data_IF_934861501385
#
_entry.id   IF_934861501385
#
_cell.length_a   1.000
_cell.length_b   1.000
_cell.length_c   1.000
_cell.angle_alpha   90.00
_cell.angle_beta   90.00
_cell.angle_gamma   90.00
#
_symmetry.space_group_name_H-M   'P 1'
#
loop_
_entity.id
_entity.type
_entity.pdbx_description
1 polymer ?
#
# COMPACT_ATOMS: atom_id res chain seq x y z
N UNK A 1 -9.31 -19.77 -18.57
CA UNK A 1 -10.13 -18.36 -17.41
C UNK A 1 -9.16 -17.34 -18.80
N UNK A 2 -10.15 -16.58 -19.90
CA UNK A 2 -10.23 -16.43 -20.99
C UNK A 2 -10.18 -14.51 -20.29
N UNK A 3 -10.21 -14.46 -19.24
CA UNK A 3 -10.42 -12.71 -18.77
C UNK A 3 -8.66 -12.25 -18.70
N UNK A 4 -8.57 -11.03 -19.15
CA UNK A 4 -7.25 -10.54 -19.02
C UNK A 4 -6.71 -9.97 -17.87
N UNK A 5 -8.47 -9.50 -16.80
CA UNK A 5 -7.76 -8.91 -15.52
C UNK A 5 -7.20 -9.71 -14.53
N UNK A 6 -5.93 -9.57 -14.23
CA UNK A 6 -5.19 -10.10 -13.46
C UNK A 6 -5.84 -10.52 -11.86
N UNK A 7 -6.29 -9.45 -11.24
CA UNK A 7 -7.06 -9.06 -9.66
C UNK A 7 -8.21 -10.12 -10.21
N UNK A 8 -9.15 -9.65 -11.22
CA UNK A 8 -10.15 -10.60 -11.58
C UNK A 8 -9.80 -12.22 -11.27
N UNK A 9 -9.38 -12.21 -11.90
CA UNK A 9 -8.29 -13.89 -11.67
C UNK A 9 -7.87 -14.69 -10.75
N UNK A 10 -6.70 -13.30 -9.67
CA UNK A 10 -6.51 -13.60 -8.58
C UNK A 10 -7.77 -14.11 -7.63
N UNK A 11 -8.97 -13.11 -7.37
CA UNK A 11 -10.16 -13.12 -7.20
C UNK A 11 -10.87 -14.33 -7.74
N UNK A 12 -11.34 -14.71 -8.29
CA UNK A 12 -11.87 -16.05 -8.69
C UNK A 12 -11.14 -17.39 -8.49
N UNK A 13 -10.17 -17.50 -8.53
CA UNK A 13 -9.09 -18.88 -7.96
C UNK A 13 -9.42 -18.78 -6.64
N UNK A 14 -9.17 -17.65 -5.93
CA UNK A 14 -9.49 -17.46 -4.61
C UNK A 14 -10.83 -18.06 -3.98
N UNK A 15 -11.69 -17.67 -4.39
CA UNK A 15 -13.21 -17.63 -4.43
C UNK A 15 -14.03 -18.82 -4.79
N UNK A 16 -13.20 -19.19 -6.18
CA UNK A 16 -13.56 -20.99 -6.65
C UNK A 16 -13.15 -21.94 -5.60
N UNK A 17 -11.84 -21.76 -5.32
CA UNK A 17 -11.65 -22.36 -3.94
C UNK A 17 -12.21 -22.57 -2.53
N UNK A 18 -12.72 -21.16 -2.18
CA UNK A 18 -13.56 -21.46 -1.14
C UNK A 18 -14.73 -22.11 -1.32
N UNK A 19 -15.36 -21.58 -2.71
CA UNK A 19 -16.76 -22.61 -2.72
C UNK A 19 -16.82 -23.85 -2.84
N UNK A 20 -15.40 -24.40 -3.53
CA UNK A 20 -15.64 -25.88 -3.19
C UNK A 20 -15.17 -26.45 -2.23
N UNK A 21 -14.20 -26.12 -1.64
CA UNK A 21 -13.38 -26.84 -0.67
C UNK A 21 -14.32 -26.09 0.90
N UNK A 22 -14.76 -25.02 1.08
CA UNK A 22 -15.31 -24.67 2.65
C UNK A 22 -16.54 -24.53 2.06
N UNK A 23 -17.29 -24.30 1.03
CA UNK A 23 -19.00 -24.52 0.70
C UNK A 23 -19.36 -22.92 1.14
N UNK A 24 -18.58 -21.85 1.04
CA UNK A 24 -18.79 -20.55 1.24
C UNK A 24 -18.92 -19.86 0.00
N UNK A 25 -19.86 -19.71 -0.58
CA UNK A 25 -20.33 -19.42 -1.65
C UNK A 25 -20.48 -17.46 -2.47
N UNK A 26 -20.48 -16.90 -0.93
CA UNK A 26 -20.50 -15.04 -1.14
C UNK A 26 -19.31 -14.59 -1.57
N UNK A 27 -18.02 -15.38 -1.38
CA UNK A 27 -16.71 -15.01 -2.24
C UNK A 27 -16.90 -15.01 -3.32
N UNK A 28 -17.66 -16.03 -4.20
CA UNK A 28 -17.96 -16.22 -5.37
C UNK A 28 -18.96 -15.81 -6.10
N UNK A 29 -19.98 -15.48 -5.76
CA UNK A 29 -21.38 -15.00 -5.68
C UNK A 29 -21.01 -13.38 -6.14
N UNK A 30 -20.80 -12.61 -4.83
CA UNK A 30 -20.29 -11.30 -4.69
C UNK A 30 -18.84 -11.13 -5.31
N UNK A 31 -18.00 -10.98 -5.31
CA UNK A 31 -16.47 -11.18 -6.05
C UNK A 31 -16.21 -11.15 -6.74
N UNK A 32 -17.39 -12.20 -7.76
CA UNK A 32 -16.43 -12.47 -9.23
C UNK A 32 -18.15 -12.50 -10.20
N UNK A 33 -19.08 -13.58 -9.53
CA UNK A 33 -20.30 -13.49 -10.79
C UNK A 33 -21.32 -12.23 -10.83
N UNK A 34 -21.44 -11.62 -9.62
CA UNK A 34 -22.17 -10.62 -9.93
C UNK A 34 -22.10 -9.30 -10.80
N UNK A 35 -20.70 -8.77 -10.82
CA UNK A 35 -19.00 -8.11 -11.49
C UNK A 35 -19.50 -8.47 -12.95
N UNK A 36 -19.81 -9.89 -12.98
CA UNK A 36 -20.03 -10.49 -14.85
C UNK A 36 -21.29 -11.23 -15.06
N UNK A 37 -22.19 -10.13 -15.54
CA UNK A 37 -23.24 -10.53 -15.80
C UNK A 37 -23.89 -11.15 -16.87
N UNK A 38 -22.74 -11.92 -17.51
CA UNK A 38 -22.91 -12.98 -18.81
C UNK A 38 -22.37 -14.40 -18.18
N UNK A 39 -21.68 -14.60 -17.40
CA UNK A 39 -21.06 -15.64 -16.45
C UNK A 39 -22.49 -16.14 -15.49
N UNK A 40 -22.86 -15.14 -14.79
CA UNK A 40 -24.01 -15.04 -13.54
C UNK A 40 -24.97 -15.57 -14.35
N UNK A 41 -25.22 -15.09 -15.47
CA UNK A 41 -26.77 -15.94 -16.74
C UNK A 41 -26.04 -17.24 -16.62
N UNK A 42 -25.11 -17.67 -16.98
CA UNK A 42 -24.56 -19.09 -17.69
C UNK A 42 -24.83 -19.80 -16.19
N UNK A 43 -24.26 -19.41 -14.71
CA UNK A 43 -24.08 -19.80 -13.47
C UNK A 43 -25.62 -20.44 -13.04
N UNK A 44 -26.70 -19.79 -13.68
CA UNK A 44 -28.11 -19.24 -13.33
C UNK A 44 -28.83 -20.49 -13.65
N UNK A 45 -28.08 -20.48 -15.32
CA UNK A 45 -29.07 -21.16 -16.41
C UNK A 45 -28.30 -23.31 -15.90
N UNK A 46 -26.93 -23.28 -15.22
CA UNK A 46 -26.50 -23.97 -15.17
C UNK A 46 -26.94 -25.01 -13.93
N UNK A 47 -27.46 -24.28 -12.92
CA UNK A 47 -28.22 -24.62 -11.28
C UNK A 47 -29.24 -25.04 -11.69
N UNK A 48 -30.02 -24.52 -13.00
CA UNK A 48 -31.62 -24.78 -13.02
C UNK A 48 -31.57 -26.07 -13.85
N UNK A 49 -30.80 -26.34 -14.76
CA UNK A 49 -30.77 -27.89 -15.70
C UNK A 49 -30.44 -28.71 -14.76
N UNK A 50 -28.91 -28.25 -13.90
CA UNK A 50 -28.87 -29.33 -13.22
C UNK A 50 -29.63 -29.90 -11.99
N UNK A 51 -30.42 -29.00 -11.38
CA UNK A 51 -31.17 -29.31 -10.41
C UNK A 51 -32.37 -29.91 -10.79
N UNK A 52 -32.97 -29.88 -12.01
CA UNK A 52 -34.05 -30.42 -13.02
C UNK A 52 -33.10 -32.12 -12.85
N UNK A 53 -32.27 -32.12 -13.75
CA UNK A 53 -31.93 -33.47 -13.54
C UNK A 53 -31.73 -34.61 -12.38
N UNK A 54 -31.39 -33.25 -11.52
CA UNK A 54 -31.47 -34.18 -10.13
C UNK A 54 -32.64 -34.42 -9.33
N UNK A 55 -33.41 -33.78 -9.73
CA UNK A 55 -34.95 -33.87 -8.95
C UNK A 55 -35.64 -35.09 -9.95
N UNK A 56 -35.16 -35.12 -11.19
CA UNK A 56 -35.76 -36.33 -12.20
C UNK A 56 -34.78 -37.77 -11.92
N UNK A 57 -33.78 -37.68 -11.12
CA UNK A 57 -32.71 -38.72 -10.87
C UNK A 57 -33.12 -39.35 -9.32
N UNK A 58 -33.87 -38.54 -8.56
CA UNK A 58 -35.10 -38.58 -7.40
C UNK A 58 -33.82 -38.59 -6.26
N UNK A 59 -32.66 -37.42 -6.37
CA UNK A 59 -31.66 -37.86 -5.34
C UNK A 59 -32.27 -36.88 -4.16
N UNK A 60 -32.32 -37.47 -3.26
CA UNK A 60 -32.83 -36.89 -2.28
C UNK A 60 -31.85 -36.72 -1.07
N UNK A 61 -31.60 -35.51 -0.38
CA UNK A 61 -30.98 -35.33 1.25
C UNK A 61 -31.42 -35.95 2.14
N UNK A 62 -30.94 -36.96 2.69
CA UNK A 62 -30.52 -37.80 3.81
C UNK A 62 -30.01 -37.10 4.89
N UNK A 63 -29.24 -36.28 4.64
CA UNK A 63 -28.55 -35.42 5.90
C UNK A 63 -28.36 -34.13 5.82
N UNK A 64 -28.87 -33.46 6.88
CA UNK A 64 -28.32 -31.81 7.06
C UNK A 64 -26.49 -31.83 7.06
N UNK A 65 -26.06 -31.33 5.95
CA UNK A 65 -24.67 -30.79 5.59
C UNK A 65 -24.49 -29.33 5.30
N UNK A 66 -23.76 -28.83 5.32
CA UNK A 66 -23.51 -27.52 5.16
C UNK A 66 -22.67 -27.68 3.51
N UNK A 67 -23.62 -27.03 2.31
CA UNK A 67 -22.70 -27.13 1.19
C UNK A 67 -21.87 -27.39 0.51
N UNK A 68 -20.89 -28.03 -0.49
CA UNK A 68 -19.81 -27.93 -0.32
C UNK A 68 -19.14 -29.42 -1.33
N UNK A 69 -18.27 -29.61 -1.39
CA UNK A 69 -17.75 -30.19 -2.89
C UNK A 69 -17.75 -31.96 -2.33
N UNK A 70 -17.17 -32.29 -1.10
CA UNK A 70 -17.69 -33.44 -0.03
C UNK A 70 -19.11 -33.80 0.74
N UNK A 71 -19.92 -33.05 0.21
CA UNK A 71 -20.91 -32.78 1.21
C UNK A 71 -22.22 -33.66 0.28
N UNK A 72 -21.71 -33.76 -1.04
CA UNK A 72 -22.59 -34.77 -2.22
C UNK A 72 -22.76 -35.72 -1.66
N UNK A 73 -21.95 -36.57 -0.49
CA UNK A 73 -21.83 -37.81 -0.50
C UNK A 73 -23.93 -37.99 0.65
N UNK A 74 -24.02 -36.39 0.85
CA UNK A 74 -25.06 -36.97 1.84
C UNK A 74 -26.85 -36.98 0.47
N UNK A 75 -26.15 -37.14 -0.58
CA UNK A 75 -27.53 -37.65 -1.51
C UNK A 75 -27.23 -39.04 -2.24
N UNK A 76 -26.00 -39.74 -1.11
CA UNK A 76 -26.10 -40.91 -1.77
C UNK A 76 -27.20 -42.23 -0.81
N UNK A 77 -28.00 -42.94 -1.56
CA UNK A 77 -29.12 -43.99 -1.03
C UNK A 77 -27.89 -45.02 -1.26
N UNK A 78 -28.29 -45.62 0.38
CA UNK A 78 -27.84 -47.17 0.36
C UNK A 78 -28.59 -48.06 -0.30
N UNK A 79 -30.23 -48.29 -0.42
CA UNK A 79 -30.92 -48.57 -1.30
C UNK A 79 -30.87 -48.38 -2.49
N UNK A 80 -30.20 -47.52 -2.63
CA UNK A 80 -30.52 -47.41 -4.28
C UNK A 80 -28.94 -46.91 -5.23
N UNK A 81 -28.25 -48.16 -5.05
CA UNK A 81 -26.61 -47.62 -5.64
C UNK A 81 -25.96 -47.06 -7.10
N UNK A 82 -27.53 -46.69 -7.55
CA UNK A 82 -27.66 -45.91 -8.88
C UNK A 82 -27.21 -44.12 -8.39
N UNK A 83 -27.84 -44.26 -7.24
CA UNK A 83 -27.60 -42.98 -6.40
C UNK A 83 -26.28 -42.17 -6.89
N UNK A 84 -25.37 -43.03 -6.47
CA UNK A 84 -23.96 -42.53 -6.93
C UNK A 84 -23.36 -42.20 -7.97
N UNK A 85 -23.82 -43.20 -8.96
CA UNK A 85 -24.01 -42.86 -10.55
C UNK A 85 -24.29 -41.23 -10.74
N UNK A 86 -25.72 -41.37 -10.30
CA UNK A 86 -26.74 -40.32 -10.68
C UNK A 86 -25.35 -38.48 -10.11
N UNK A 87 -25.28 -38.83 -9.20
CA UNK A 87 -24.56 -37.72 -7.99
C UNK A 87 -22.65 -37.44 -9.16
N UNK A 88 -22.46 -38.43 -9.39
CA UNK A 88 -21.38 -38.34 -10.05
C UNK A 88 -21.45 -37.48 -11.97
N UNK A 89 -22.76 -38.17 -12.48
CA UNK A 89 -23.29 -37.15 -13.37
C UNK A 89 -23.76 -36.02 -13.26
N UNK A 90 -24.33 -35.36 -12.59
CA UNK A 90 -24.84 -34.65 -12.05
C UNK A 90 -23.63 -33.25 -11.88
N UNK A 91 -22.75 -33.99 -11.07
CA UNK A 91 -21.81 -33.01 -10.57
C UNK A 91 -20.92 -32.68 -11.87
N UNK A 92 -20.64 -33.60 -12.93
CA UNK A 92 -19.86 -33.53 -14.09
C UNK A 92 -20.42 -32.65 -15.10
N UNK A 93 -22.07 -33.02 -15.28
CA UNK A 93 -22.79 -32.15 -15.85
C UNK A 93 -22.98 -30.53 -15.35
N UNK A 94 -22.90 -30.06 -13.85
CA UNK A 94 -22.64 -28.90 -13.40
C UNK A 94 -21.55 -28.33 -13.84
N UNK A 95 -20.15 -28.97 -14.24
CA UNK A 95 -19.13 -28.76 -14.47
C UNK A 95 -19.11 -28.08 -15.83
N UNK A 96 -19.12 -29.29 -16.61
CA UNK A 96 -18.86 -28.99 -18.54
C UNK A 96 -20.30 -28.23 -19.13
N UNK A 97 -21.34 -28.00 -18.17
CA UNK A 97 -22.42 -27.03 -19.09
C UNK A 97 -22.24 -25.43 -18.37
N UNK A 98 -21.80 -25.11 -17.04
CA UNK A 98 -21.45 -24.04 -16.70
C UNK A 98 -20.25 -23.59 -17.50
N UNK A 99 -19.33 -24.75 -17.81
CA UNK A 99 -17.88 -23.93 -18.88
C UNK A 99 -18.25 -23.63 -20.33
N UNK A 100 -18.97 -24.70 -20.85
CA UNK A 100 -19.67 -24.10 -21.77
C UNK A 100 -20.41 -23.51 -22.21
N UNK A 101 -21.47 -23.38 -21.63
CA UNK A 101 -22.49 -21.88 -21.75
C UNK A 101 -21.63 -20.79 -21.17
N UNK A 102 -20.84 -20.36 -20.43
CA UNK A 102 -19.96 -19.40 -19.96
C UNK A 102 -19.17 -19.20 -21.44
N UNK A 103 -18.53 -20.18 -22.07
CA UNK A 103 -17.59 -20.03 -23.41
C UNK A 103 -18.28 -19.77 -24.42
N UNK A 104 -19.54 -19.92 -24.59
CA UNK A 104 -20.86 -19.51 -25.59
C UNK A 104 -21.30 -18.34 -25.69
N UNK A 105 -21.96 -17.79 -24.37
CA UNK A 105 -22.41 -16.51 -24.24
C UNK A 105 -21.45 -15.43 -24.02
N UNK A 106 -20.15 -15.62 -23.65
CA UNK A 106 -19.05 -15.26 -23.69
C UNK A 106 -19.09 -14.50 -22.34
N UNK A 107 -17.83 -13.37 -21.97
CA UNK A 107 -18.09 -12.77 -20.68
C UNK A 107 -17.71 -11.49 -21.36
N UNK A 108 -18.01 -10.22 -21.16
CA UNK A 108 -17.48 -8.80 -21.33
C UNK A 108 -16.52 -8.72 -20.25
N UNK A 109 -15.09 -8.64 -20.20
CA UNK A 109 -13.83 -8.79 -19.29
C UNK A 109 -14.07 -7.51 -18.96
N UNK A 110 -13.97 -6.96 -17.53
CA UNK A 110 -13.93 -5.90 -17.14
C UNK A 110 -12.73 -5.06 -17.81
N UNK A 111 -12.90 -3.70 -17.94
CA UNK A 111 -11.82 -2.69 -18.77
C UNK A 111 -10.71 -3.53 -17.99
N UNK A 112 -9.78 -4.06 -18.98
CA UNK A 112 -8.53 -4.27 -18.30
C UNK A 112 -7.85 -2.52 -18.66
N UNK A 113 -7.52 -1.89 -17.18
CA UNK A 113 -6.29 -0.77 -17.31
C UNK A 113 -5.34 -1.84 -17.63
N UNK A 114 -5.02 -1.20 -18.86
CA UNK A 114 -4.17 -1.66 -19.71
C UNK A 114 -2.79 -1.09 -18.52
N UNK A 115 -1.88 -2.05 -17.33
CA UNK A 115 -0.75 -1.50 -16.88
C UNK A 115 0.14 -0.64 -17.76
N UNK A 116 -0.31 0.50 -17.76
CA UNK A 116 0.26 1.64 -17.78
C UNK A 116 0.82 1.85 -16.86
N UNK A 117 2.63 1.71 -16.81
CA UNK A 117 3.69 2.10 -15.86
C UNK A 117 3.22 3.64 -15.29
N UNK A 118 2.73 4.49 -15.84
CA UNK A 118 2.46 5.76 -15.66
C UNK A 118 1.58 6.00 -14.79
N UNK A 119 0.63 5.24 -14.33
CA UNK A 119 -0.50 5.07 -13.52
C UNK A 119 -0.31 4.48 -12.37
N UNK A 120 0.76 3.23 -11.82
CA UNK A 120 0.73 3.14 -10.54
C UNK A 120 1.17 4.29 -9.99
N UNK A 121 1.64 5.35 -10.78
CA UNK A 121 1.75 6.43 -10.38
C UNK A 121 0.87 7.43 -9.84
N UNK A 122 -0.49 7.50 -10.26
CA UNK A 122 -1.65 8.54 -10.29
C UNK A 122 -2.50 8.23 -9.11
N UNK A 123 -2.87 6.95 -8.79
CA UNK A 123 -3.40 6.30 -7.65
C UNK A 123 -2.25 5.95 -6.27
N UNK A 124 -1.41 5.63 -5.93
CA UNK A 124 -0.20 6.06 -5.07
C UNK A 124 0.10 7.69 -5.19
N UNK A 125 -0.13 8.50 -5.90
CA UNK A 125 -0.26 10.15 -5.78
C UNK A 125 -1.19 10.69 -4.73
N UNK A 126 -2.54 9.91 -4.36
CA UNK A 126 -3.52 10.28 -3.94
C UNK A 126 -3.19 9.91 -1.94
N UNK A 127 -2.41 9.25 -1.59
CA UNK A 127 -2.03 8.94 -0.60
C UNK A 127 -0.48 9.01 -0.11
N UNK A 128 0.21 9.26 -1.53
CA UNK A 128 1.80 9.76 -1.15
C UNK A 128 1.94 11.24 -0.28
N UNK A 129 2.69 11.41 -0.15
CA UNK A 129 3.15 12.30 0.67
C UNK A 129 4.57 12.60 0.32
N UNK A 130 4.95 13.63 -0.54
CA UNK A 130 6.21 13.80 -0.68
C UNK A 130 6.75 15.31 0.28
N UNK A 131 8.64 14.72 0.27
CA UNK A 131 8.93 15.29 1.18
C UNK A 131 10.08 15.63 0.62
N UNK A 132 10.32 17.04 0.46
CA UNK A 132 11.72 18.17 -0.40
C UNK A 132 12.86 18.10 0.69
N UNK A 133 13.79 18.50 -0.16
CA UNK A 133 15.32 18.78 0.40
C UNK A 133 15.22 20.20 1.21
N UNK A 134 15.25 20.10 2.33
CA UNK A 134 15.87 21.20 2.45
C UNK A 134 16.74 22.52 2.77
N UNK A 135 17.53 21.53 2.08
CA UNK A 135 18.82 22.28 1.85
C UNK A 135 20.14 21.57 -0.09
N UNK A 136 20.69 22.41 -0.71
CA UNK A 136 21.30 21.45 -1.75
C UNK A 136 22.15 21.03 -1.39
N UNK A 137 22.90 19.98 -1.85
CA UNK A 137 23.99 19.00 -1.22
C UNK A 137 24.10 18.14 -1.52
N UNK A 138 24.96 16.77 -0.87
CA UNK A 138 25.27 15.25 -0.96
C UNK A 138 24.30 14.60 -1.04
N UNK A 139 23.16 13.37 -1.04
CA UNK A 139 22.49 12.89 -0.08
C UNK A 139 23.08 11.68 0.62
N UNK A 140 22.63 11.35 1.70
CA UNK A 140 23.02 10.53 2.50
C UNK A 140 21.82 9.48 2.84
N UNK A 141 22.57 8.07 2.85
CA UNK A 141 21.27 7.10 3.98
C UNK A 141 21.44 7.77 5.13
N UNK A 142 20.40 7.43 6.27
CA UNK A 142 20.86 7.55 7.23
C UNK A 142 21.60 6.31 7.87
N UNK A 143 21.90 5.40 7.44
CA UNK A 143 22.65 4.40 7.74
C UNK A 143 24.31 4.91 7.77
N UNK A 144 24.38 5.64 7.04
CA UNK A 144 25.74 6.76 6.19
C UNK A 144 26.16 7.60 7.60
N UNK A 145 25.37 8.14 8.11
CA UNK A 145 25.31 9.24 9.37
C UNK A 145 25.94 8.74 10.17
N UNK A 146 27.18 9.51 11.19
CA UNK A 146 27.78 9.29 12.26
C UNK A 146 27.44 9.59 13.17
N UNK A 147 26.03 8.86 13.53
CA UNK A 147 25.55 8.97 14.70
C UNK A 147 24.63 7.92 15.13
N UNK A 148 24.23 7.01 16.45
CA UNK A 148 24.06 5.84 16.35
C UNK A 148 21.94 6.22 16.40
N UNK A 149 21.99 7.11 16.82
CA UNK A 149 20.05 7.50 16.93
C UNK A 149 19.76 7.99 16.19
N UNK A 150 20.57 8.92 14.93
CA UNK A 150 20.27 8.55 13.67
C UNK A 150 20.07 7.60 12.67
N UNK A 151 21.46 6.76 12.42
CA UNK A 151 22.04 5.66 11.85
C UNK A 151 21.08 4.43 12.03
N UNK A 152 20.21 4.14 13.33
CA UNK A 152 19.83 3.11 13.56
C UNK A 152 18.07 3.68 13.45
N UNK A 153 17.88 4.19 12.90
CA UNK A 153 16.41 5.00 12.72
C UNK A 153 15.72 5.04 13.53
N UNK A 154 16.04 5.42 15.16
CA UNK A 154 15.43 4.98 16.38
C UNK A 154 14.77 6.35 16.15
N UNK A 155 14.48 7.63 15.90
CA UNK A 155 13.97 8.81 16.16
C UNK A 155 12.75 8.77 14.65
N UNK A 156 12.67 7.49 13.73
CA UNK A 156 12.22 7.69 12.94
C UNK A 156 12.88 7.55 11.37
N UNK A 157 12.56 7.21 10.47
CA UNK A 157 12.69 6.91 9.24
C UNK A 157 13.28 8.06 8.42
N UNK A 158 13.84 8.22 7.52
CA UNK A 158 14.34 10.06 6.42
C UNK A 158 15.56 9.81 6.24
N UNK A 159 16.50 10.85 6.01
CA UNK A 159 17.67 10.86 4.80
C UNK A 159 18.46 12.14 6.07
N UNK A 160 19.95 12.12 5.30
CA UNK A 160 20.68 13.24 5.71
C UNK A 160 21.26 13.73 4.28
N UNK A 161 21.49 15.11 4.31
CA UNK A 161 22.27 15.88 3.38
C UNK A 161 23.49 16.57 3.74
N UNK A 162 24.84 16.52 3.12
CA UNK A 162 25.41 17.21 3.37
C UNK A 162 25.30 18.49 2.86
N UNK A 163 24.93 19.70 3.31
CA UNK A 163 24.65 20.88 2.76
C UNK A 163 25.67 21.59 2.41
N UNK A 164 25.70 22.14 1.23
CA UNK A 164 26.69 23.05 0.19
C UNK A 164 26.55 24.83 0.53
N UNK A 165 25.50 25.32 1.32
CA UNK A 165 24.73 26.25 1.61
C UNK A 165 24.70 26.33 3.49
N UNK A 166 24.24 27.50 3.72
CA UNK A 166 23.87 27.33 4.97
C UNK A 166 22.51 27.79 5.06
N UNK A 167 21.52 28.13 4.18
CA UNK A 167 20.11 28.37 3.86
C UNK A 167 19.32 26.88 4.08
N UNK A 168 18.32 26.53 4.84
CA UNK A 168 17.76 25.90 5.30
C UNK A 168 15.96 26.21 5.19
N UNK A 169 15.89 25.70 4.47
CA UNK A 169 14.13 25.51 4.44
C UNK A 169 13.18 24.58 4.49
N UNK A 170 12.07 24.80 4.59
CA UNK A 170 11.22 23.82 4.90
C UNK A 170 11.13 22.59 3.86
N UNK A 171 10.95 21.30 4.35
CA UNK A 171 11.09 20.01 3.81
C UNK A 171 9.65 19.95 3.01
N UNK A 172 8.38 20.30 4.11
CA UNK A 172 6.94 20.41 3.72
C UNK A 172 6.30 21.67 3.87
N UNK A 173 5.03 21.35 3.98
CA UNK A 173 4.00 22.43 4.17
C UNK A 173 3.55 21.89 5.40
N UNK A 174 2.84 23.00 6.15
CA UNK A 174 2.60 23.04 7.85
C UNK A 174 2.52 23.66 9.10
N UNK A 175 2.16 23.53 10.09
CA UNK A 175 2.31 24.00 11.51
C UNK A 175 3.78 23.51 11.79
N UNK A 176 4.45 24.40 12.39
CA UNK A 176 5.78 24.16 13.04
C UNK A 176 5.43 23.76 14.99
N UNK A 177 5.55 22.71 15.16
CA UNK A 177 5.40 22.23 15.80
C UNK A 177 6.13 21.69 17.31
N UNK A 178 7.60 21.93 16.96
CA UNK A 178 8.59 22.69 18.24
C UNK A 178 10.02 23.10 17.13
N UNK A 179 10.67 24.59 18.17
CA UNK A 179 11.52 25.21 17.64
C UNK A 179 12.94 24.88 18.98
N UNK A 180 14.20 24.65 19.03
CA UNK A 180 14.34 23.94 19.91
C UNK A 180 15.41 24.93 20.26
N UNK A 181 15.65 25.23 21.84
CA UNK A 181 16.92 26.63 22.16
C UNK A 181 17.73 27.24 21.27
N UNK A 182 18.45 26.17 20.88
CA UNK A 182 19.80 26.32 20.33
C UNK A 182 19.75 26.43 19.06
N UNK A 183 18.38 26.44 18.29
CA UNK A 183 17.64 26.50 17.13
C UNK A 183 18.28 25.70 15.94
N UNK A 184 19.27 24.51 16.12
CA UNK A 184 19.44 23.64 15.36
C UNK A 184 18.46 22.54 15.09
N UNK A 185 17.36 22.73 15.68
CA UNK A 185 16.32 21.38 15.11
C UNK A 185 14.62 22.11 15.55
N UNK A 186 14.14 21.98 14.43
CA UNK A 186 12.76 22.15 14.11
C UNK A 186 11.89 21.06 13.46
N UNK A 187 10.72 20.93 14.47
CA UNK A 187 9.62 19.81 14.23
C UNK A 187 8.78 20.73 13.35
N UNK A 188 8.04 19.70 12.41
CA UNK A 188 7.28 20.46 11.42
C UNK A 188 6.09 19.46 12.01
N UNK A 189 4.68 20.03 11.82
CA UNK A 189 3.95 18.82 11.17
C UNK A 189 3.16 19.08 10.06
N UNK A 190 2.69 18.37 9.13
CA UNK A 190 1.87 18.44 7.96
C UNK A 190 0.61 18.45 8.61
N UNK A 191 -0.15 19.10 7.59
CA UNK A 191 -2.13 19.56 7.81
C UNK A 191 -2.50 17.81 7.57
N UNK A 192 -1.68 17.03 6.90
CA UNK A 192 -2.08 15.26 6.77
C UNK A 192 -1.62 14.35 7.78
N UNK A 193 -1.15 14.89 9.08
CA UNK A 193 -0.31 14.49 10.20
C UNK A 193 0.60 13.70 9.99
N UNK A 194 2.19 14.31 8.70
CA UNK A 194 3.10 13.98 8.94
C UNK A 194 3.86 14.74 9.89
N UNK A 195 4.56 14.36 10.60
CA UNK A 195 5.55 14.86 11.77
C UNK A 195 7.09 14.61 11.22
N UNK A 196 7.65 16.03 10.65
CA UNK A 196 8.57 16.15 10.26
C UNK A 196 9.95 16.58 11.24
N UNK A 197 11.02 16.39 11.33
CA UNK A 197 12.11 16.66 11.84
C UNK A 197 13.56 16.94 11.11
N UNK A 198 13.52 18.34 11.45
CA UNK A 198 14.37 18.88 10.45
C UNK A 198 15.46 19.40 11.37
N UNK A 199 16.99 18.57 11.68
CA UNK A 199 18.26 18.25 12.45
C UNK A 199 19.15 18.70 11.94
N UNK A 200 20.53 19.87 11.84
CA UNK A 200 21.30 20.43 11.65
C UNK A 200 22.24 20.27 12.19
N UNK A 201 23.13 18.91 11.44
CA UNK A 201 24.36 18.53 12.31
C UNK A 201 24.55 17.92 13.08
N UNK A 202 25.80 17.25 13.65
CA UNK A 202 25.57 16.35 14.39
C UNK A 202 26.37 16.77 15.71
N UNK A 203 25.55 16.57 17.28
CA UNK A 203 26.07 17.27 18.60
C UNK A 203 26.40 18.62 18.27
N UNK A 204 25.94 19.73 17.18
CA UNK A 204 25.47 20.55 17.45
C UNK A 204 24.72 21.62 18.43
N UNK A 205 23.97 21.13 19.40
CA UNK A 205 23.81 21.37 20.43
C UNK A 205 24.83 22.01 21.27
N UNK A 206 25.47 21.38 21.89
CA UNK A 206 26.77 22.04 21.97
C UNK A 206 27.32 23.57 21.67
N UNK A 207 27.24 24.27 20.53
CA UNK A 207 27.01 25.20 19.78
C UNK A 207 26.84 26.40 21.05
N UNK A 208 24.93 25.88 21.80
CA UNK A 208 24.53 27.00 22.40
C UNK A 208 23.89 27.56 21.72
N UNK A 209 23.94 27.32 20.10
CA UNK A 209 23.04 28.17 19.48
C UNK A 209 23.84 29.25 18.86
N UNK A 210 25.54 29.13 18.78
CA UNK A 210 26.04 29.99 17.85
C UNK A 210 26.28 29.45 16.92
N UNK A 211 25.97 30.34 15.86
CA UNK A 211 26.15 30.25 14.09
C UNK A 211 24.39 29.67 13.58
N UNK A 212 23.58 29.67 14.39
CA UNK A 212 22.25 29.49 14.17
C UNK A 212 21.40 30.88 13.89
N UNK A 213 20.75 31.38 12.71
CA UNK A 213 19.76 32.61 13.04
C UNK A 213 18.66 31.74 12.57
N UNK A 214 17.45 31.91 13.17
CA UNK A 214 16.25 31.66 12.93
C UNK A 214 14.92 32.56 13.32
N UNK A 215 14.12 33.02 12.53
CA UNK A 215 13.22 34.07 12.80
C UNK A 215 11.62 33.44 13.25
N UNK A 216 11.57 31.40 12.89
CA UNK A 216 10.67 31.06 13.14
C UNK A 216 10.19 30.78 14.64
N UNK A 217 8.82 30.66 15.01
CA UNK A 217 8.46 30.13 16.38
C UNK A 217 7.71 29.81 16.43
N UNK A 218 7.09 28.66 17.39
CA UNK A 218 6.71 27.26 17.57
C UNK A 218 4.92 28.16 17.28
N UNK A 219 4.26 27.17 16.80
CA UNK A 219 2.60 28.15 16.04
C UNK A 219 2.42 28.78 14.62
N UNK A 220 3.84 28.73 14.28
CA UNK A 220 3.89 29.48 12.84
C UNK A 220 3.53 28.34 11.41
N UNK A 221 2.34 28.80 10.65
CA UNK A 221 2.22 27.94 9.81
C UNK A 221 3.34 28.65 8.41
N UNK A 222 4.06 27.47 8.01
CA UNK A 222 5.02 27.88 6.70
C UNK A 222 4.92 26.53 5.61
N UNK A 223 4.95 27.39 4.42
CA UNK A 223 4.75 26.98 3.33
C UNK A 223 6.77 25.98 3.36
N UNK A 224 6.64 24.90 1.99
CA UNK A 224 7.40 24.37 1.83
C UNK A 224 8.43 25.13 0.94
N UNK A 225 9.65 25.11 0.99
CA UNK A 225 10.63 26.33 0.98
C UNK A 225 10.18 27.28 1.59
N UNK A 226 9.74 27.58 2.72
CA UNK A 226 10.03 28.68 3.35
C UNK A 226 11.09 28.77 4.35
N UNK A 227 12.15 30.00 4.60
CA UNK A 227 13.43 29.68 5.19
C UNK A 227 12.98 29.60 6.53
N UNK A 228 13.83 28.37 6.89
CA UNK A 228 13.67 27.72 8.43
C UNK A 228 14.76 28.55 9.51
N UNK A 229 15.82 28.37 8.90
CA UNK A 229 17.29 28.41 9.34
C UNK A 229 18.33 28.50 8.57
N UNK A 230 19.12 29.88 9.24
CA UNK A 230 20.69 29.80 8.32
C UNK A 230 21.56 29.58 9.13
N UNK A 231 22.98 29.22 8.54
CA UNK A 231 23.69 28.49 9.61
C UNK A 231 24.94 28.66 8.88
N UNK A 232 26.04 28.66 9.87
CA UNK A 232 27.23 29.16 9.82
C UNK A 232 27.69 27.55 9.76
N UNK A 233 28.06 27.52 8.06
CA UNK A 233 28.76 25.99 7.97
C UNK A 233 30.14 25.81 8.50
N UNK A 234 30.96 26.81 8.35
CA UNK A 234 32.31 26.92 8.23
C UNK A 234 32.51 27.23 9.96
N UNK A 235 31.68 27.73 11.32
CA UNK A 235 31.67 27.78 12.41
C UNK A 235 31.68 26.17 12.84
N UNK A 236 30.75 25.38 12.10
CA UNK A 236 30.33 24.23 12.81
C UNK A 236 31.55 23.16 12.21
N UNK A 237 31.83 23.11 11.10
CA UNK A 237 33.35 22.56 10.94
C UNK A 237 34.45 23.04 11.70
N UNK A 238 34.87 24.36 11.85
CA UNK A 238 36.12 24.51 12.69
C UNK A 238 35.71 24.13 14.09
N UNK A 239 34.19 23.92 14.83
CA UNK A 239 34.18 23.20 15.87
C UNK A 239 34.57 21.31 15.46
N UNK A 240 34.99 21.13 14.48
CA UNK A 240 34.96 19.71 14.48
C UNK A 240 33.24 18.61 14.39
N UNK A 241 32.67 19.43 14.08
CA UNK A 241 31.23 19.19 14.15
C UNK A 241 30.97 18.52 12.72
N UNK A 242 29.97 17.69 12.79
CA UNK A 242 29.28 17.32 11.14
C UNK A 242 27.78 18.21 10.66
N UNK A 243 28.14 18.71 9.42
CA UNK A 243 27.21 19.19 9.10
C UNK A 243 26.27 18.78 8.64
N UNK A 244 26.04 17.11 8.52
CA UNK A 244 24.68 16.70 8.35
C UNK A 244 23.46 17.65 8.69
N UNK A 245 23.06 17.91 7.35
CA UNK A 245 21.63 17.74 7.71
C UNK A 245 20.09 16.84 7.86
N UNK A 246 19.90 16.49 8.50
CA UNK A 246 18.73 15.25 9.12
C UNK A 246 17.51 15.44 8.76
N UNK A 247 16.92 14.92 7.93
CA UNK A 247 15.20 14.83 7.85
C UNK A 247 14.57 13.52 8.56
N UNK A 248 13.98 13.46 9.67
CA UNK A 248 13.30 12.25 10.32
C UNK A 248 11.50 12.65 10.29
N UNK A 249 11.28 11.26 9.74
CA UNK A 249 9.43 11.39 10.11
C UNK A 249 9.75 10.87 11.53
N UNK A 250 9.19 11.17 12.38
CA UNK A 250 8.82 10.89 13.70
C UNK A 250 7.69 10.18 14.11
N UNK A 251 6.53 10.12 13.42
CA UNK A 251 5.93 9.19 13.46
C UNK A 251 5.83 8.25 12.00
N UNK A 252 7.12 7.24 11.92
CA UNK A 252 7.59 6.55 10.84
C UNK A 252 6.67 5.39 10.98
N UNK A 253 5.81 5.12 12.22
CA UNK A 253 5.25 3.81 12.34
C UNK A 253 3.94 3.79 11.93
N UNK A 254 3.17 5.08 11.52
CA UNK A 254 1.99 5.28 11.27
C UNK A 254 1.85 5.34 9.38
N UNK A 255 2.55 4.73 8.77
CA UNK A 255 3.63 4.44 7.70
C UNK A 255 3.86 3.44 6.78
N UNK A 256 3.59 3.18 5.99
CA UNK A 256 3.60 1.54 5.32
C UNK A 256 4.63 1.73 4.53
N UNK A 257 5.34 2.45 3.86
CA UNK A 257 6.47 2.60 3.03
C UNK A 257 7.37 4.32 3.05
N UNK A 258 8.48 3.56 2.57
CA UNK A 258 9.55 5.17 2.38
C UNK A 258 10.51 4.65 1.06
N UNK A 259 10.26 5.63 0.63
CA UNK A 259 10.96 5.66 -0.80
C UNK A 259 12.05 6.77 -1.27
N UNK A 260 13.04 6.51 -1.04
CA UNK A 260 14.26 7.86 -0.72
C UNK A 260 14.69 7.05 -2.21
N UNK A 261 14.37 8.78 -3.33
CA UNK A 261 15.02 8.98 -4.44
C UNK A 261 16.37 8.87 -4.34
N UNK A 262 17.10 7.82 -5.75
CA UNK A 262 17.94 7.44 -6.10
C UNK A 262 19.11 8.67 -6.57
N UNK A 263 19.25 9.62 -5.74
CA UNK A 263 20.19 10.74 -5.49
C UNK A 263 21.33 10.52 -5.54
N UNK A 264 22.39 10.79 -5.60
CA UNK A 264 24.08 11.43 -5.25
C UNK A 264 23.65 13.05 -4.37
N UNK A 265 23.43 13.57 -5.55
CA UNK A 265 23.17 15.27 -5.27
C UNK A 265 21.77 15.54 -5.51
N UNK A 266 21.36 16.53 -4.49
CA UNK A 266 19.66 17.08 -4.47
C UNK A 266 19.80 19.06 -4.53
N UNK A 267 18.95 19.08 -5.00
CA UNK A 267 19.27 20.96 -5.05
C UNK A 267 17.90 21.13 -3.90
N UNK A 268 18.13 22.50 -3.10
CA UNK A 268 17.03 22.79 -2.15
C UNK A 268 15.04 22.86 -3.04
N UNK A 269 14.36 22.29 -2.56
CA UNK A 269 13.07 22.09 -2.91
C UNK A 269 12.99 21.18 -4.17
N UNK A 270 13.71 19.92 -4.16
CA UNK A 270 13.51 19.09 -5.18
C UNK A 270 13.06 17.54 -4.02
N UNK A 271 12.23 17.24 -5.04
CA UNK A 271 11.61 16.07 -4.54
C UNK A 271 13.04 15.09 -3.70
N UNK A 272 12.92 14.16 -2.83
CA UNK A 272 13.76 13.11 -2.52
C UNK A 272 13.34 12.05 -1.53
N UNK A 273 12.46 12.05 -0.66
CA UNK A 273 11.47 10.94 0.05
C UNK A 273 10.30 11.17 -0.46
N UNK A 274 9.40 9.89 -0.57
CA UNK A 274 8.32 9.84 -0.67
C UNK A 274 7.89 8.61 0.35
N UNK A 275 6.85 9.44 0.96
CA UNK A 275 6.55 8.62 2.31
C UNK A 275 4.45 8.12 2.19
N UNK A 276 3.93 6.83 2.06
CA UNK A 276 2.98 6.21 1.84
C UNK A 276 2.46 5.60 3.16
N UNK A 277 0.89 6.18 2.97
CA UNK A 277 0.59 6.10 4.26
C UNK A 277 -0.05 4.16 4.44
#
# INVERSE_FOLDING_TARGET
MKTKNRELRQTALAAASSAIIAGITEPALYGVAVRLKRPMIASVITGFVAGAVAGMAGLASHSMAAPGLFTSVQFIDRDNPMTIAWVAIVMILSIVLSFVLTLVIGFEDLPVEEENLEEIHRDQVAQTISIKSPVSGKVKKLSEVADEVFSKEVLGKGFAVVPNNGQIVSPITGTVTAVFPTKHAIGITSDKGLEVLVHIGIDTVTLEGKGFTSNIKMGDKIYQGTPIVEVDLALIEAAGLATDTIVVVTNSAEYSNFTLLEKDEVSEGEVILDVEK
#
